data_IF_191308766715
#
_entry.id   IF_191308766715
#
_cell.length_a   1.000
_cell.length_b   1.000
_cell.length_c   1.000
_cell.angle_alpha   90.00
_cell.angle_beta   90.00
_cell.angle_gamma   90.00
#
_symmetry.space_group_name_H-M   'P 1'
#
loop_
_entity.id
_entity.type
_entity.pdbx_description
1 polymer ?
#
# COMPACT_ATOMS: atom_id res chain seq x y z
N UNK A 1 -1.24 -0.84 -23.78
CA UNK A 1 -1.80 -0.26 -22.35
C UNK A 1 -1.50 1.39 -21.61
N UNK A 2 -2.75 1.94 -20.88
CA UNK A 2 -2.29 2.97 -20.56
C UNK A 2 -1.41 3.21 -19.86
N UNK A 3 -0.95 4.32 -18.43
CA UNK A 3 -0.40 4.63 -17.61
C UNK A 3 -1.87 4.87 -16.61
N UNK A 4 -1.61 3.92 -15.56
CA UNK A 4 -2.52 4.07 -14.30
C UNK A 4 -2.09 4.77 -13.12
N UNK A 5 -2.62 5.93 -12.72
CA UNK A 5 -2.04 6.51 -11.73
C UNK A 5 -2.96 6.34 -10.33
N UNK A 6 -1.63 6.57 -9.30
CA UNK A 6 -2.82 6.16 -7.83
C UNK A 6 -2.44 7.44 -6.94
N UNK A 7 -3.46 7.79 -6.50
CA UNK A 7 -3.17 8.98 -5.46
C UNK A 7 -3.32 8.42 -4.46
N UNK A 8 -2.46 8.89 -3.40
CA UNK A 8 -2.04 8.67 -2.13
C UNK A 8 -2.55 9.61 -1.26
N UNK A 9 -3.16 8.83 -0.08
CA UNK A 9 -3.67 9.94 0.95
C UNK A 9 -3.60 9.04 2.49
N UNK A 10 -2.56 10.30 3.03
CA UNK A 10 -2.19 10.08 4.34
C UNK A 10 -3.12 9.27 5.30
N UNK A 11 -3.12 8.48 6.53
CA UNK A 11 -4.48 8.43 7.41
C UNK A 11 -4.16 9.61 8.18
N UNK A 12 -3.65 10.05 8.58
CA UNK A 12 -3.53 11.71 8.95
C UNK A 12 -4.46 13.15 8.83
N UNK A 13 -4.41 12.48 7.74
CA UNK A 13 -5.45 13.66 6.67
C UNK A 13 -6.72 13.13 7.87
N UNK A 14 -7.08 14.69 8.36
CA UNK A 14 -8.25 14.97 9.05
C UNK A 14 -9.46 14.82 8.25
N UNK A 15 -10.04 14.01 7.22
CA UNK A 15 -11.47 14.30 6.80
C UNK A 15 -12.15 13.54 6.53
N UNK A 16 -13.42 13.48 7.08
CA UNK A 16 -14.43 12.21 7.52
C UNK A 16 -15.74 12.74 6.72
N UNK A 17 -16.30 11.81 7.00
CA UNK A 17 -18.49 12.01 6.12
C UNK A 17 -18.15 12.13 5.13
N UNK A 18 -19.64 12.65 4.26
CA UNK A 18 -19.64 12.53 3.07
C UNK A 18 -18.97 13.25 2.41
N UNK A 19 -18.57 14.86 2.27
CA UNK A 19 -17.64 15.52 1.32
C UNK A 19 -16.64 14.50 1.15
N UNK A 20 -15.90 14.28 2.20
CA UNK A 20 -14.56 13.37 1.54
C UNK A 20 -14.43 12.25 0.63
N UNK A 21 -15.78 11.17 0.87
CA UNK A 21 -16.43 10.29 0.42
C UNK A 21 -17.18 10.90 -1.02
N UNK A 22 -17.58 11.59 -1.75
CA UNK A 22 -17.86 12.27 -2.62
C UNK A 22 -16.52 13.12 -3.07
N UNK A 23 -15.36 13.45 -2.80
CA UNK A 23 -13.97 13.91 -3.15
C UNK A 23 -13.83 12.36 -3.84
N UNK A 24 -13.48 11.36 -2.85
CA UNK A 24 -12.40 10.04 -3.71
C UNK A 24 -13.91 9.74 -4.69
N UNK A 25 -15.37 9.71 -4.59
CA UNK A 25 -15.60 9.09 -5.88
C UNK A 25 -15.74 10.20 -6.74
N UNK A 26 -15.41 11.45 -6.81
CA UNK A 26 -15.07 12.18 -8.58
C UNK A 26 -13.87 11.84 -8.47
N UNK A 27 -12.39 11.24 -7.79
CA UNK A 27 -11.32 11.02 -8.45
C UNK A 27 -11.37 9.87 -8.96
N UNK A 28 -12.06 8.89 -8.59
CA UNK A 28 -12.28 7.10 -8.84
C UNK A 28 -13.17 7.44 -10.42
N UNK A 29 -13.97 8.97 -10.71
CA UNK A 29 -14.84 8.69 -11.88
C UNK A 29 -13.82 9.23 -12.72
N UNK A 30 -12.49 9.93 -12.80
CA UNK A 30 -11.68 9.63 -13.54
C UNK A 30 -10.77 8.76 -14.26
N UNK A 31 -11.00 7.78 -13.65
CA UNK A 31 -10.29 6.38 -13.78
C UNK A 31 -9.22 6.25 -12.97
N UNK A 32 -8.85 7.19 -11.82
CA UNK A 32 -7.53 7.26 -10.84
C UNK A 32 -8.02 6.01 -9.84
N UNK A 33 -6.74 5.61 -9.20
CA UNK A 33 -6.57 4.82 -7.97
C UNK A 33 -6.67 5.33 -6.67
N UNK A 34 -6.78 5.11 -6.01
CA UNK A 34 -6.92 5.71 -4.66
C UNK A 34 -5.99 4.49 -3.49
N UNK A 35 -4.97 5.39 -2.34
CA UNK A 35 -4.07 4.35 -1.93
C UNK A 35 -4.65 5.28 -0.45
N UNK A 36 -4.81 4.46 0.57
CA UNK A 36 -4.33 5.06 1.77
C UNK A 36 -2.67 5.30 2.29
N UNK A 37 -2.14 6.09 2.68
CA UNK A 37 -0.69 6.15 3.12
C UNK A 37 -0.68 5.93 4.60
N UNK A 38 0.45 5.77 5.16
CA UNK A 38 1.24 5.56 6.56
C UNK A 38 0.37 4.72 7.66
N UNK A 39 -0.50 3.65 7.20
CA UNK A 39 -1.74 3.27 7.66
C UNK A 39 -0.73 2.14 9.00
N UNK A 40 -1.28 2.78 9.82
CA UNK A 40 -1.09 1.97 11.27
C UNK A 40 -0.56 3.50 12.45
N UNK A 41 0.19 4.32 11.61
CA UNK A 41 0.95 5.06 12.76
C UNK A 41 -0.15 6.17 13.51
N UNK A 42 -1.04 6.86 13.27
CA UNK A 42 -1.76 7.60 13.77
C UNK A 42 -3.18 7.18 13.98
N UNK A 43 -2.88 6.06 15.45
CA UNK A 43 -4.31 5.80 15.82
C UNK A 43 -5.04 5.29 14.58
N UNK A 44 -4.56 3.94 13.92
CA UNK A 44 -5.14 2.70 13.23
C UNK A 44 -7.04 2.88 13.81
N UNK A 45 -7.16 3.19 12.41
CA UNK A 45 -8.75 3.38 12.50
C UNK A 45 -8.77 2.38 10.98
N UNK A 46 -9.03 1.06 11.69
CA UNK A 46 -10.03 0.14 10.57
C UNK A 46 -11.20 0.79 10.16
N UNK A 47 -11.92 1.61 10.73
CA UNK A 47 -13.27 2.04 9.78
C UNK A 47 -12.74 2.88 8.94
N UNK A 48 -11.16 3.50 8.93
CA UNK A 48 -10.84 4.61 7.82
C UNK A 48 -10.79 3.54 6.54
N UNK A 49 -9.94 2.28 6.91
CA UNK A 49 -9.68 1.28 5.28
C UNK A 49 -11.50 0.80 5.38
N UNK A 50 -12.39 0.52 5.62
CA UNK A 50 -13.54 0.18 5.51
C UNK A 50 -14.37 0.85 5.36
N UNK A 51 -14.01 2.26 5.54
CA UNK A 51 -15.62 2.97 5.29
C UNK A 51 -15.38 3.58 3.88
N UNK A 52 -13.88 3.68 3.29
CA UNK A 52 -14.06 4.10 1.84
C UNK A 52 -13.46 3.55 0.74
N UNK A 53 -13.66 4.25 -0.14
CA UNK A 53 -13.27 3.22 -1.59
C UNK A 53 -12.09 2.66 -1.91
N UNK A 54 -11.06 2.49 -1.28
CA UNK A 54 -9.06 2.36 -1.51
C UNK A 54 -9.33 0.94 -2.23
N UNK A 55 -8.23 1.52 -2.99
CA UNK A 55 -7.52 0.77 -4.21
C UNK A 55 -6.51 -0.13 -3.35
N UNK A 56 -5.46 0.39 -3.03
CA UNK A 56 -4.90 0.22 -2.13
C UNK A 56 -4.63 0.50 -0.52
N UNK A 57 -3.81 0.09 0.48
CA UNK A 57 -3.63 -0.04 1.47
C UNK A 57 -1.94 -0.41 2.22
N UNK A 58 -1.11 0.95 2.12
CA UNK A 58 0.17 0.88 2.19
C UNK A 58 0.38 1.16 3.71
N UNK A 59 0.50 -0.19 4.60
CA UNK A 59 1.21 -0.53 5.74
C UNK A 59 2.37 0.34 6.18
N UNK A 60 2.59 0.84 6.94
CA UNK A 60 4.14 0.98 7.47
C UNK A 60 4.40 0.09 8.54
N UNK A 61 5.46 -0.58 7.93
CA UNK A 61 6.27 -1.44 8.95
C UNK A 61 7.03 -0.81 10.49
N UNK A 62 7.13 0.41 10.07
CA UNK A 62 7.25 1.01 11.77
C UNK A 62 6.15 0.76 12.83
N UNK A 63 4.74 1.08 12.23
CA UNK A 63 3.44 0.61 13.39
C UNK A 63 3.87 -1.16 13.71
N UNK A 64 4.47 -1.60 12.75
CA UNK A 64 4.59 -3.55 13.11
C UNK A 64 5.54 -3.45 14.51
N UNK A 65 6.52 -2.57 14.59
CA UNK A 65 7.30 -2.93 15.46
C UNK A 65 7.16 -2.09 16.60
N UNK A 66 6.19 -0.85 16.90
CA UNK A 66 5.39 -0.35 17.55
C UNK A 66 4.54 -1.29 18.32
N UNK A 67 4.15 -2.37 17.73
CA UNK A 67 3.14 -3.23 18.19
C UNK A 67 3.54 -4.35 18.78
N UNK A 68 2.80 -4.62 20.08
CA UNK A 68 3.05 -5.88 20.86
C UNK A 68 2.54 -7.20 19.91
N UNK A 69 1.83 -7.01 19.31
CA UNK A 69 1.25 -8.26 18.59
C UNK A 69 0.99 -8.40 17.34
N UNK A 70 0.82 -9.22 16.30
CA UNK A 70 0.48 -8.77 14.85
C UNK A 70 -1.49 -8.60 14.14
N UNK A 71 -2.19 -9.25 15.38
CA UNK A 71 -3.63 -9.48 15.41
C UNK A 71 -4.30 -8.82 14.07
N UNK A 72 -3.56 -6.82 14.51
CA UNK A 72 -4.23 -6.26 13.48
C UNK A 72 -3.91 -6.32 12.14
N UNK A 73 -2.40 -6.77 11.70
CA UNK A 73 -2.11 -7.05 10.93
C UNK A 73 -2.48 -7.89 9.91
N UNK A 74 -2.96 -8.51 10.40
CA UNK A 74 -3.75 -10.40 9.91
C UNK A 74 -5.28 -9.90 9.68
N UNK A 75 -5.91 -8.85 10.38
CA UNK A 75 -6.64 -8.42 9.97
C UNK A 75 -7.42 -7.87 8.73
N UNK A 76 -6.12 -6.68 8.82
CA UNK A 76 -6.04 -5.92 7.82
C UNK A 76 -6.01 -6.36 6.18
N UNK A 77 -4.81 -7.64 5.98
CA UNK A 77 -4.52 -8.30 5.33
C UNK A 77 -5.91 -9.20 5.11
N UNK A 78 -6.47 -9.77 5.38
CA UNK A 78 -8.00 -10.26 5.38
C UNK A 78 -8.57 -9.41 5.01
N UNK A 79 -9.20 -8.23 5.50
CA UNK A 79 -10.11 -7.43 4.80
C UNK A 79 -9.61 -7.16 3.79
N UNK A 80 -8.43 -7.10 3.11
CA UNK A 80 -7.86 -6.39 1.89
C UNK A 80 -8.22 -7.26 0.67
N UNK A 81 -7.69 -8.32 1.16
CA UNK A 81 -7.67 -9.87 0.43
C UNK A 81 -9.39 -10.23 -0.15
N UNK A 82 -10.27 -9.78 0.92
CA UNK A 82 -11.64 -10.02 0.81
C UNK A 82 -12.25 -8.92 0.09
N UNK A 83 -11.64 -7.79 -0.28
CA UNK A 83 -12.45 -6.78 -0.90
C UNK A 83 -11.45 -6.12 -1.98
N UNK A 84 -10.37 -6.76 -2.39
CA UNK A 84 -9.43 -6.63 -3.63
C UNK A 84 -8.94 -5.65 -3.43
N UNK A 85 -8.65 -4.84 -2.06
CA UNK A 85 -7.77 -3.77 -1.94
C UNK A 85 -6.59 -4.58 -1.80
N UNK A 86 -5.44 -3.96 -3.05
CA UNK A 86 -3.81 -4.45 -2.83
C UNK A 86 -3.17 -4.07 -1.75
N UNK A 87 -2.40 -5.08 -0.97
CA UNK A 87 -1.85 -4.62 0.48
C UNK A 87 -0.29 -3.79 -0.06
N UNK A 88 0.18 -3.03 0.24
CA UNK A 88 1.40 -2.64 0.25
C UNK A 88 2.62 -2.49 1.41
N UNK A 89 3.63 -3.43 1.99
CA UNK A 89 4.55 -2.93 3.18
C UNK A 89 5.54 -2.28 2.52
N UNK A 90 5.25 -1.17 3.03
CA UNK A 90 6.22 0.16 3.03
C UNK A 90 7.65 0.47 4.33
N UNK A 91 8.46 1.00 4.07
CA UNK A 91 9.64 1.39 4.57
C UNK A 91 10.63 -0.23 5.34
N UNK A 92 10.32 -0.87 4.35
CA UNK A 92 11.10 -2.01 4.23
C UNK A 92 12.40 -1.54 4.75
N UNK A 93 13.63 -2.10 5.30
CA UNK A 93 15.04 -1.62 5.99
C UNK A 93 15.14 -3.32 5.65
N UNK A 94 15.15 -4.58 6.07
CA UNK A 94 15.73 -5.53 6.25
C UNK A 94 14.79 -6.89 5.02
N UNK A 95 15.49 -7.75 4.35
CA UNK A 95 14.94 -8.50 3.40
C UNK A 95 14.64 -9.63 4.30
N UNK A 96 15.30 -10.10 5.15
CA UNK A 96 15.22 -11.14 6.12
C UNK A 96 13.43 -11.15 6.61
N UNK A 97 13.10 -10.23 6.93
CA UNK A 97 11.80 -9.73 7.35
C UNK A 97 10.90 -10.40 6.37
N UNK A 98 10.50 -10.15 5.36
CA UNK A 98 9.62 -10.83 4.21
C UNK A 98 9.66 -12.75 4.40
N UNK A 99 11.13 -13.77 4.23
CA UNK A 99 10.78 -14.89 4.69
C UNK A 99 11.05 -15.51 6.55
N UNK A 100 10.61 -14.36 7.17
CA UNK A 100 10.16 -14.69 8.41
C UNK A 100 9.15 -13.86 8.73
N UNK A 101 8.96 -12.89 9.57
CA UNK A 101 7.93 -12.34 10.36
C UNK A 101 6.59 -12.21 9.12
N UNK A 102 6.94 -11.57 8.24
CA UNK A 102 6.67 -10.67 7.17
C UNK A 102 5.51 -12.00 6.20
N UNK A 103 6.22 -13.33 6.28
CA UNK A 103 6.00 -14.45 5.73
C UNK A 103 4.55 -14.84 5.29
N UNK A 104 3.77 -14.82 6.58
CA UNK A 104 1.90 -14.73 5.77
C UNK A 104 1.63 -13.63 5.15
N UNK A 105 1.90 -12.45 4.34
CA UNK A 105 1.52 -11.08 4.28
C UNK A 105 2.79 -11.35 2.32
N UNK A 106 2.57 -12.68 2.36
CA UNK A 106 3.59 -12.49 0.91
C UNK A 106 2.74 -12.57 -0.58
N UNK A 107 1.32 -11.71 -0.14
CA UNK A 107 0.75 -11.73 -1.37
C UNK A 107 1.11 -10.19 -1.41
N UNK A 108 0.89 -9.34 -0.54
CA UNK A 108 1.50 -7.71 -0.40
C UNK A 108 2.62 -7.53 -1.42
N UNK A 109 2.42 -6.47 -2.23
CA UNK A 109 3.34 -5.50 -2.87
C UNK A 109 4.64 -5.28 -1.32
N UNK A 110 5.54 -4.54 -1.73
CA UNK A 110 7.08 -4.57 -0.66
C UNK A 110 8.06 -3.29 -1.30
N UNK A 111 7.82 -1.94 -0.58
CA UNK A 111 8.25 -0.72 -0.81
C UNK A 111 9.20 -0.65 0.48
N UNK A 112 10.52 -0.01 -0.26
CA UNK A 112 11.70 0.09 0.74
C UNK A 112 12.88 0.23 0.90
N UNK A 113 14.15 1.05 1.44
CA UNK A 113 15.55 0.86 1.48
C UNK A 113 16.15 -0.35 0.95
N UNK A 114 15.76 -1.46 1.80
CA UNK A 114 16.50 -2.70 1.53
C UNK A 114 16.15 -3.28 0.05
N UNK A 115 15.02 -2.95 -0.68
CA UNK A 115 14.67 -3.11 -2.01
C UNK A 115 15.13 -2.67 -3.20
N UNK A 116 15.24 -0.49 -2.72
CA UNK A 116 15.84 0.38 -3.74
C UNK A 116 15.55 1.68 -3.01
N UNK A 117 16.56 2.29 -2.99
CA UNK A 117 16.95 4.03 -2.71
C UNK A 117 15.78 4.88 -4.00
N UNK A 118 15.04 5.68 -3.15
CA UNK A 118 14.38 7.01 -4.48
C UNK A 118 15.39 7.16 -5.24
N UNK A 119 15.30 7.35 -6.64
CA UNK A 119 16.23 7.56 -7.47
C UNK A 119 15.55 8.57 -8.44
N UNK A 120 16.28 9.45 -9.14
CA UNK A 120 15.88 10.00 -10.44
C UNK A 120 15.03 8.86 -11.46
N UNK A 121 14.29 9.02 -11.61
CA UNK A 121 13.42 8.56 -13.21
C UNK A 121 14.20 9.03 -14.44
N UNK A 122 15.32 7.99 -14.88
CA UNK A 122 15.86 8.68 -16.29
C UNK A 122 15.01 8.11 -17.47
N UNK A 123 14.80 9.29 -18.34
CA UNK A 123 13.70 8.51 -19.62
C UNK A 123 13.48 7.47 -20.70
N UNK A 124 14.73 6.86 -20.34
CA UNK A 124 14.49 5.43 -20.51
C UNK A 124 14.42 4.22 -19.58
N UNK A 125 14.94 4.22 -18.40
CA UNK A 125 14.04 2.99 -17.51
C UNK A 125 12.91 2.74 -17.85
N UNK A 126 11.98 2.77 -18.77
CA UNK A 126 10.72 2.25 -18.95
C UNK A 126 10.96 0.96 -19.84
N UNK A 127 12.24 1.00 -20.29
CA UNK A 127 12.53 0.03 -21.33
C UNK A 127 12.75 -1.44 -21.00
N UNK A 128 13.30 -1.29 -19.93
CA UNK A 128 13.92 -2.22 -19.08
C UNK A 128 13.25 -3.57 -18.36
N UNK A 129 11.89 -3.28 -18.12
CA UNK A 129 11.45 -3.88 -17.56
C UNK A 129 11.02 -5.28 -18.18
N UNK A 130 10.56 -5.11 -19.12
CA UNK A 130 9.61 -6.00 -20.06
C UNK A 130 10.81 -7.15 -20.51
N UNK A 131 12.31 -6.99 -20.06
CA UNK A 131 13.13 -8.38 -20.49
C UNK A 131 13.20 -9.49 -19.46
N UNK A 132 13.14 -8.80 -18.29
CA UNK A 132 13.24 -9.05 -16.61
C UNK A 132 12.29 -10.44 -16.10
N UNK A 133 10.91 -9.93 -16.17
CA UNK A 133 9.67 -10.72 -16.47
C UNK A 133 9.56 -11.80 -16.80
N UNK A 134 10.58 -12.35 -18.24
CA UNK A 134 10.40 -13.60 -18.92
C UNK A 134 11.46 -14.47 -18.58
N UNK A 135 12.32 -14.36 -17.76
CA UNK A 135 13.18 -14.89 -17.25
C UNK A 135 12.81 -15.93 -15.96
N UNK A 136 12.26 -15.68 -15.43
CA UNK A 136 11.91 -16.15 -13.98
C UNK A 136 10.00 -16.94 -14.10
N UNK A 137 10.13 -17.28 -14.82
CA UNK A 137 8.42 -18.56 -15.48
C UNK A 137 9.54 -19.96 -15.43
#
# INVERSE_FOLDING_TARGET
MGVEVCVEISEAFDAIGSSFFQAMALIKDQGLLLAIDDFGMECSNFNRLSSYPWDFCKVDLNAVWASDNLDWLIEVRDYCNANGIGLILEKLECLQLLSGLLKPLNSASVQGFALSKPFILQRNSFAERTATQLKAQ
#
